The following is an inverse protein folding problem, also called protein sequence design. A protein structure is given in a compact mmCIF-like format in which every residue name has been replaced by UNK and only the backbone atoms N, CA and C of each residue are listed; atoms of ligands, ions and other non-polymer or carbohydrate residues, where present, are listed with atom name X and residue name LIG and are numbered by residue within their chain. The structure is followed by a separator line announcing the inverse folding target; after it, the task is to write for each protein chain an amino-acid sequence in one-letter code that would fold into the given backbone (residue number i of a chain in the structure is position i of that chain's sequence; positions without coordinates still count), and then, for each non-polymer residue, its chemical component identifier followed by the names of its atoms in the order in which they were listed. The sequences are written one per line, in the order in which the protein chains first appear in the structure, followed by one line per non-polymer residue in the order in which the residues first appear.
data_IF_324296529503
#
_entry.id   IF_324296529503
#
_cell.length_a   1.000
_cell.length_b   1.000
_cell.length_c   1.000
_cell.angle_alpha   90.00
_cell.angle_beta   90.00
_cell.angle_gamma   90.00
#
_symmetry.space_group_name_H-M   'P 1'
#
loop_
_entity.id
_entity.type
_entity.pdbx_description
1 polymer ?
#
# COMPACT_ATOMS: atom_id res chain seq x y z
N UNK A 1 -13.20 -15.76 -27.16
CA UNK A 1 -13.62 -15.13 -25.81
C UNK A 1 -12.43 -15.11 -24.48
N UNK A 2 -11.44 -14.16 -24.99
CA UNK A 2 -10.35 -14.24 -23.93
C UNK A 2 -11.05 -13.92 -22.74
N UNK A 3 -11.04 -14.77 -21.80
CA UNK A 3 -11.55 -14.64 -20.05
C UNK A 3 -10.30 -13.65 -19.36
N UNK A 4 -10.78 -12.33 -19.26
CA UNK A 4 -9.87 -11.27 -18.87
C UNK A 4 -9.21 -12.04 -17.19
N UNK A 5 -8.31 -13.05 -17.19
CA UNK A 5 -7.33 -13.35 -16.61
C UNK A 5 -7.34 -12.47 -14.87
N UNK A 6 -7.96 -12.52 -13.63
CA UNK A 6 -7.92 -11.49 -12.95
C UNK A 6 -6.24 -11.49 -12.57
N UNK A 7 -5.66 -10.27 -12.76
CA UNK A 7 -4.40 -9.88 -12.44
C UNK A 7 -3.60 -10.66 -11.38
N UNK A 8 -4.38 -11.16 -10.26
CA UNK A 8 -3.96 -12.33 -9.59
C UNK A 8 -3.85 -13.36 -9.22
N UNK A 9 -4.89 -13.89 -10.21
CA UNK A 9 -4.66 -15.09 -11.10
C UNK A 9 -3.66 -15.97 -10.43
N UNK A 10 -2.37 -15.60 -10.64
CA UNK A 10 -1.24 -16.20 -10.71
C UNK A 10 -0.57 -16.02 -9.45
N UNK A 11 -0.55 -14.87 -7.99
CA UNK A 11 -0.88 -14.63 -7.11
C UNK A 11 -1.26 -16.22 -5.94
N UNK A 12 -0.31 -17.28 -6.57
CA UNK A 12 -0.84 -18.40 -5.40
C UNK A 12 -0.45 -18.09 -4.43
N UNK A 13 -0.67 -18.89 -2.94
CA UNK A 13 0.45 -19.34 -1.97
C UNK A 13 1.59 -19.56 -2.13
N UNK A 14 1.72 -20.03 -3.31
CA UNK A 14 3.21 -20.68 -3.30
C UNK A 14 4.11 -19.91 -4.10
N UNK A 15 3.57 -19.13 -4.89
CA UNK A 15 4.09 -17.87 -5.39
C UNK A 15 4.64 -16.77 -4.81
N UNK A 16 3.47 -16.83 -3.26
CA UNK A 16 3.91 -16.00 -2.92
C UNK A 16 5.09 -15.98 -1.41
N UNK A 17 4.83 -17.27 -1.11
CA UNK A 17 5.43 -17.52 -0.22
C UNK A 17 6.91 -17.83 -0.67
N UNK A 18 7.49 -18.06 -1.82
CA UNK A 18 8.80 -17.90 -2.81
C UNK A 18 8.99 -16.61 -3.16
N UNK A 19 8.20 -15.73 -3.67
CA UNK A 19 8.51 -14.22 -3.17
C UNK A 19 9.44 -13.93 -1.76
N UNK A 20 8.42 -14.43 -0.62
CA UNK A 20 9.36 -13.86 0.54
C UNK A 20 10.38 -14.55 0.70
N UNK A 21 11.06 -16.05 0.37
CA UNK A 21 11.68 -16.97 0.47
C UNK A 21 13.16 -15.95 -0.43
N UNK A 22 13.23 -15.42 -1.63
CA UNK A 22 13.76 -14.80 -2.24
C UNK A 22 14.42 -13.29 -1.69
N UNK A 23 12.98 -12.47 -1.33
CA UNK A 23 13.77 -11.61 -0.24
C UNK A 23 14.13 -11.78 1.22
N UNK A 24 14.61 -12.99 1.54
CA UNK A 24 15.47 -13.23 2.20
C UNK A 24 14.64 -13.50 4.34
N UNK A 25 13.45 -14.24 3.46
CA UNK A 25 12.57 -14.48 4.76
C UNK A 25 12.26 -15.36 5.13
N UNK A 26 12.40 -16.05 6.33
CA UNK A 26 12.54 -17.63 6.38
C UNK A 26 11.04 -17.92 6.65
N UNK A 27 10.22 -18.26 6.12
CA UNK A 27 8.64 -18.01 6.23
C UNK A 27 7.97 -19.27 6.43
N UNK A 28 7.08 -20.08 7.76
CA UNK A 28 6.91 -20.93 8.09
C UNK A 28 5.71 -21.87 7.51
N UNK A 29 5.26 -21.89 5.96
CA UNK A 29 4.00 -21.81 5.93
C UNK A 29 2.39 -21.32 6.45
N UNK A 30 2.42 -20.95 7.07
CA UNK A 30 1.08 -19.55 7.79
C UNK A 30 1.17 -18.53 7.05
N UNK A 31 0.14 -18.55 6.31
CA UNK A 31 -0.44 -18.01 5.38
C UNK A 31 -2.16 -17.16 5.64
N UNK A 32 -2.18 -16.23 6.22
CA UNK A 32 -3.69 -15.51 6.24
C UNK A 32 -4.03 -14.15 5.70
N UNK A 33 -5.40 -14.33 4.94
CA UNK A 33 -5.46 -13.56 3.49
C UNK A 33 -6.33 -12.24 4.81
N UNK A 34 -5.94 -10.72 4.46
CA UNK A 34 -6.07 -9.60 5.19
C UNK A 34 -7.29 -8.80 4.24
N UNK A 35 -8.50 -8.20 5.00
CA UNK A 35 -9.21 -7.79 4.28
C UNK A 35 -8.78 -5.90 3.18
N UNK A 36 -8.45 -6.44 2.08
CA UNK A 36 -8.31 -5.49 1.58
C UNK A 36 -8.54 -5.61 -0.32
N UNK A 37 -9.23 -4.32 -0.77
CA UNK A 37 -9.69 -4.24 -2.07
C UNK A 37 -8.65 -4.07 -3.36
N UNK A 38 -8.05 -3.45 -2.98
CA UNK A 38 -6.52 -3.14 -3.92
C UNK A 38 -5.72 -3.77 -3.90
N UNK A 39 -4.92 -3.93 -3.19
CA UNK A 39 -4.16 -4.53 -2.87
C UNK A 39 -4.03 -6.31 -2.53
N UNK A 40 -3.31 -7.52 -2.92
CA UNK A 40 -3.70 -8.14 -1.57
C UNK A 40 -2.57 -8.94 -0.77
N UNK A 41 -3.38 -8.39 0.46
CA UNK A 41 -2.61 -8.26 2.25
C UNK A 41 -2.51 -9.63 2.63
N UNK A 42 -1.50 -10.14 2.88
CA UNK A 42 -1.51 -11.29 3.62
C UNK A 42 -0.75 -11.29 4.82
N UNK A 43 -0.86 -11.61 6.24
CA UNK A 43 0.23 -12.24 7.47
C UNK A 43 0.55 -13.41 6.73
N UNK A 44 2.06 -12.80 7.15
CA UNK A 44 2.71 -14.45 6.76
C UNK A 44 3.13 -14.44 7.99
N UNK A 45 3.33 -16.03 8.48
CA UNK A 45 4.02 -16.41 9.15
C UNK A 45 5.67 -16.45 8.80
N UNK A 46 6.55 -16.43 9.74
CA UNK A 46 8.17 -16.69 10.01
C UNK A 46 8.48 -18.07 10.50
N UNK A 47 9.50 -18.18 10.58
CA UNK A 47 9.75 -19.73 11.25
C UNK A 47 10.80 -19.05 13.18
N UNK A 48 11.06 -18.38 12.67
CA UNK A 48 11.47 -17.65 13.73
C UNK A 48 10.87 -15.76 14.21
N UNK A 49 10.21 -15.98 15.67
CA UNK A 49 9.08 -13.95 15.48
C UNK A 49 8.07 -14.07 15.31
N UNK A 50 7.88 -12.58 15.55
CA UNK A 50 6.05 -12.37 14.60
C UNK A 50 6.39 -12.89 13.46
N UNK A 51 5.02 -12.85 12.95
CA UNK A 51 4.38 -12.62 11.63
C UNK A 51 4.44 -11.65 11.10
N UNK A 52 5.16 -11.44 9.58
CA UNK A 52 4.69 -9.86 8.91
C UNK A 52 3.88 -9.77 8.49
N UNK A 53 3.20 -8.48 7.64
CA UNK A 53 1.98 -8.22 6.72
C UNK A 53 3.03 -7.92 5.54
N UNK A 54 2.63 -8.29 4.49
CA UNK A 54 3.03 -8.31 2.81
C UNK A 54 2.19 -7.76 2.19
N UNK A 55 2.24 -6.88 1.58
CA UNK A 55 1.25 -6.26 0.46
C UNK A 55 1.91 -6.28 -0.99
N UNK A 56 0.94 -7.12 -1.78
CA UNK A 56 0.84 -7.37 -3.42
C UNK A 56 0.36 -6.36 -3.82
N UNK A 57 1.05 -5.07 -4.78
CA UNK A 57 0.84 -4.29 -5.52
C UNK A 57 -0.13 -4.91 -6.67
N UNK A 58 -1.22 -3.99 -6.55
CA UNK A 58 -1.81 -4.58 -8.09
C UNK A 58 -1.53 -4.27 -9.32
N UNK A 59 -0.72 -5.33 -10.03
CA UNK A 59 -0.02 -5.25 -11.21
C UNK A 59 -0.85 -4.04 -12.05
N UNK A 60 0.25 -3.50 -12.90
CA UNK A 60 -0.48 -2.60 -13.58
C UNK A 60 -0.90 -0.84 -12.95
N UNK A 61 -1.31 -0.89 -11.71
CA UNK A 61 -2.24 -0.27 -11.01
C UNK A 61 -0.93 1.47 -10.63
N UNK A 62 0.37 0.96 -10.62
CA UNK A 62 1.18 1.87 -9.92
C UNK A 62 2.51 1.43 -10.16
N UNK A 63 3.41 2.29 -11.23
CA UNK A 63 4.85 2.10 -11.52
C UNK A 63 6.03 1.83 -10.68
N UNK A 64 6.88 1.26 -10.55
CA UNK A 64 7.91 1.00 -9.25
C UNK A 64 8.08 2.44 -8.32
N UNK A 65 8.70 3.19 -9.67
CA UNK A 65 8.59 4.99 -8.91
C UNK A 65 7.86 5.09 -8.24
N UNK A 66 6.47 5.24 -8.35
CA UNK A 66 5.26 5.81 -7.79
C UNK A 66 5.01 5.02 -6.10
N UNK A 67 5.81 3.60 -6.16
CA UNK A 67 5.73 3.04 -5.14
C UNK A 67 6.87 3.06 -4.33
N UNK A 68 8.46 3.30 -4.93
CA UNK A 68 9.05 3.66 -4.23
C UNK A 68 9.21 4.96 -3.55
N UNK A 69 8.11 6.20 -4.73
CA UNK A 69 8.36 7.47 -4.00
C UNK A 69 6.84 7.43 -2.39
N UNK A 70 6.22 6.44 -2.30
CA UNK A 70 5.52 6.71 -1.54
C UNK A 70 6.77 5.62 -0.35
N UNK A 71 6.92 4.64 -0.44
CA UNK A 71 7.81 4.25 0.49
C UNK A 71 8.79 5.11 0.96
N UNK A 72 9.79 5.92 0.70
CA UNK A 72 10.18 6.89 0.72
C UNK A 72 9.89 7.63 1.98
N UNK A 73 8.68 8.54 1.33
CA UNK A 73 7.58 9.54 2.19
C UNK A 73 7.43 8.41 3.23
N UNK A 74 6.71 7.43 3.51
CA UNK A 74 6.34 6.10 4.70
C UNK A 74 8.01 6.09 5.91
N UNK A 75 9.49 6.45 5.13
CA UNK A 75 10.26 5.79 6.02
C UNK A 75 11.04 7.51 6.84
N UNK A 76 10.76 8.53 5.98
CA UNK A 76 10.60 9.86 6.31
C UNK A 76 9.72 10.17 7.52
N UNK A 77 8.64 9.71 7.63
CA UNK A 77 7.67 9.95 8.57
C UNK A 77 7.68 8.97 9.49
N UNK A 78 8.49 7.49 9.43
CA UNK A 78 9.03 7.06 10.76
C UNK A 78 10.19 7.47 11.01
N UNK A 79 11.52 8.26 10.57
CA UNK A 79 12.14 9.04 10.79
C UNK A 79 11.99 9.82 11.64
N UNK A 80 10.87 10.66 11.74
CA UNK A 80 10.56 11.71 12.46
C UNK A 80 9.40 11.38 13.54
N UNK A 81 9.38 9.91 14.12
CA UNK A 81 8.46 9.67 15.34
C UNK A 81 7.32 9.62 14.80
N UNK A 82 6.69 10.32 13.59
CA UNK A 82 5.47 9.66 13.36
C UNK A 82 4.60 8.27 13.66
N UNK A 83 3.71 7.93 14.02
CA UNK A 83 3.48 6.65 14.17
C UNK A 83 2.63 5.86 12.74
N UNK A 84 3.75 5.87 12.12
CA UNK A 84 3.43 4.79 11.09
C UNK A 84 4.08 3.50 10.80
N UNK A 85 3.31 2.33 10.11
CA UNK A 85 4.13 1.39 9.60
C UNK A 85 4.79 1.77 8.52
N UNK A 86 6.33 2.34 8.22
CA UNK A 86 6.91 1.95 6.79
C UNK A 86 7.34 0.27 6.42
N UNK A 87 7.66 0.18 5.35
CA UNK A 87 7.97 -1.40 4.55
C UNK A 87 9.36 -1.39 5.19
N UNK A 88 9.75 -3.06 5.85
CA UNK A 88 10.37 -3.20 6.26
C UNK A 88 11.98 -2.91 4.71
N UNK A 89 12.98 -2.62 5.61
CA UNK A 89 14.11 -3.09 4.35
C UNK A 89 14.43 -4.16 4.25
N UNK A 90 14.21 -4.77 3.14
CA UNK A 90 14.88 -6.22 3.12
C UNK A 90 16.56 -6.69 2.96
N UNK A 91 16.86 -7.46 2.77
CA UNK A 91 18.46 -7.58 2.95
C UNK A 91 19.25 -7.29 1.66
N UNK A 92 18.41 -6.87 0.31
CA UNK A 92 18.80 -6.42 -0.63
C UNK A 92 18.74 -5.02 -0.95
N UNK A 93 18.24 -4.19 0.35
CA UNK A 93 18.62 -3.08 1.31
C UNK A 93 17.86 -2.25 0.51
N UNK A 94 16.38 -3.15 -0.54
CA UNK A 94 15.35 -1.95 -1.05
C UNK A 94 14.10 -2.72 0.15
N UNK A 95 13.25 -1.69 -0.15
CA UNK A 95 11.76 -1.76 0.85
C UNK A 95 11.01 -2.48 -0.49
N UNK A 96 11.22 -2.40 -1.67
CA UNK A 96 10.53 -2.84 -2.87
C UNK A 96 10.75 -3.97 -3.54
N UNK A 97 10.07 -5.02 -3.22
CA UNK A 97 10.12 -6.56 -3.55
C UNK A 97 9.83 -6.29 -5.07
N UNK A 98 9.93 -7.72 -6.22
CA UNK A 98 9.58 -7.96 -7.10
C UNK A 98 9.48 -9.11 -7.08
N UNK A 99 9.05 -9.92 -7.38
CA UNK A 99 8.31 -11.28 -8.11
C UNK A 99 7.56 -11.93 -9.43
N UNK A 100 7.80 -12.02 -9.92
CA UNK A 100 7.28 -12.32 -11.31
C UNK A 100 6.88 -10.56 -11.68
N UNK A 101 5.38 -10.75 -12.22
CA UNK A 101 4.66 -9.26 -12.34
C UNK A 101 4.21 -8.58 -11.09
N UNK A 102 4.46 -8.88 -9.98
CA UNK A 102 4.05 -8.33 -8.49
C UNK A 102 5.35 -7.56 -8.13
N UNK A 103 5.09 -6.40 -7.93
CA UNK A 103 6.06 -5.63 -6.69
C UNK A 103 4.71 -5.81 -5.49
N UNK A 104 5.72 -6.24 -4.55
CA UNK A 104 5.38 -6.41 -2.92
C UNK A 104 6.44 -5.66 -1.92
N UNK A 105 5.81 -5.36 -1.11
CA UNK A 105 6.49 -4.61 0.34
C UNK A 105 6.40 -5.82 1.85
N UNK A 106 6.99 -5.74 2.49
CA UNK A 106 6.53 -6.25 3.91
C UNK A 106 6.96 -5.16 4.94
N UNK A 107 6.07 -5.61 5.92
CA UNK A 107 5.71 -4.89 6.93
C UNK A 107 5.87 -5.16 8.43
N UNK A 108 6.30 -4.80 9.42
CA UNK A 108 5.85 -5.40 10.61
C UNK A 108 4.26 -5.53 10.81
N UNK A 109 4.03 -6.64 11.56
CA UNK A 109 2.43 -6.70 12.24
C UNK A 109 2.34 -5.56 13.48
N UNK A 110 1.39 -4.56 13.65
CA UNK A 110 0.73 -3.79 14.49
C UNK A 110 -0.40 -4.08 14.84
N UNK A 111 -0.54 -4.85 15.92
CA UNK A 111 -1.85 -5.15 16.30
C UNK A 111 -2.58 -3.82 16.88
N UNK A 112 -3.89 -2.96 17.25
CA UNK A 112 -4.44 -2.39 17.67
C UNK A 112 -5.64 -2.51 17.56
N UNK A 113 -6.23 -1.28 18.05
CA UNK A 113 -7.80 -1.04 17.95
C UNK A 113 -7.67 -0.26 17.06
N UNK A 114 -9.15 1.14 16.39
CA UNK A 114 -9.37 1.64 15.80
C UNK A 114 -9.96 2.82 16.56
N UNK A 115 -9.38 4.12 16.29
CA UNK A 115 -9.56 5.28 17.24
C UNK A 115 -10.73 5.64 17.38
N UNK A 116 -11.03 5.97 18.72
CA UNK A 116 -12.61 6.13 19.07
C UNK A 116 -12.81 7.95 18.98
N UNK A 117 -13.08 8.15 17.67
CA UNK A 117 -13.26 9.31 17.04
C UNK A 117 -14.25 10.54 18.11
N UNK A 118 -15.24 9.38 18.32
CA UNK A 118 -16.02 10.33 19.49
C UNK A 118 -15.20 10.73 20.99
N UNK A 119 -14.15 10.20 21.06
CA UNK A 119 -13.74 10.90 22.22
C UNK A 119 -12.53 12.16 21.91
N UNK A 120 -12.74 13.56 22.06
CA UNK A 120 -12.25 14.16 22.47
C UNK A 120 -10.42 14.61 22.07
N UNK A 121 -10.13 13.99 23.21
CA UNK A 121 -8.37 13.52 22.95
C UNK A 121 -7.76 12.70 22.48
N UNK A 122 -8.56 11.55 21.72
CA UNK A 122 -8.19 10.73 21.16
C UNK A 122 -8.52 11.51 19.19
N UNK A 123 -9.38 12.61 19.36
CA UNK A 123 -9.28 13.81 18.02
C UNK A 123 -8.21 14.64 17.91
N UNK A 124 -7.98 14.79 19.37
CA UNK A 124 -6.80 15.90 19.24
C UNK A 124 -5.77 15.33 18.54
N UNK A 125 -5.16 14.18 19.18
CA UNK A 125 -3.93 13.80 18.73
C UNK A 125 -4.02 12.75 17.68
N UNK A 126 -4.98 12.51 17.10
CA UNK A 126 -4.79 11.97 15.36
C UNK A 126 -4.82 13.54 14.71
N UNK A 127 -5.39 14.86 14.99
CA UNK A 127 -5.00 15.81 14.40
C UNK A 127 -3.58 16.28 14.55
N UNK A 128 -3.07 16.16 15.62
CA UNK A 128 -1.70 16.49 15.91
C UNK A 128 -1.14 15.36 14.61
N UNK A 129 -0.95 14.04 14.50
CA UNK A 129 -0.32 13.26 13.60
C UNK A 129 -0.48 13.68 12.48
N UNK A 130 -1.34 14.39 11.79
CA UNK A 130 -2.01 14.62 10.75
C UNK A 130 -1.14 16.16 10.26
N UNK A 131 -1.23 17.05 11.36
CA UNK A 131 -0.62 17.78 11.07
C UNK A 131 0.85 17.78 10.56
N UNK A 132 1.75 16.61 11.25
CA UNK A 132 3.31 16.50 11.49
C UNK A 132 3.36 15.77 9.97
N UNK A 133 2.40 14.88 9.44
CA UNK A 133 2.21 14.59 8.12
C UNK A 133 2.60 15.35 7.16
N UNK A 134 1.42 16.36 7.36
CA UNK A 134 1.39 17.64 6.60
C UNK A 134 2.61 18.67 6.73
N UNK A 135 3.87 18.36 7.74
CA UNK A 135 4.77 19.55 7.68
C UNK A 135 5.67 18.89 6.84
N UNK A 136 6.06 17.09 7.21
CA UNK A 136 6.53 16.73 6.45
C UNK A 136 6.43 16.41 4.80
N UNK A 137 5.35 15.99 4.67
CA UNK A 137 4.92 16.46 3.36
C UNK A 137 4.97 17.50 2.50
N UNK A 138 5.38 18.47 2.91
CA UNK A 138 5.31 19.95 2.07
C UNK A 138 6.92 20.36 2.29
N UNK A 139 8.09 19.25 3.11
CA UNK A 139 9.29 19.53 2.56
C UNK A 139 9.55 19.17 0.61
N UNK A 140 9.20 18.08 0.18
CA UNK A 140 9.41 17.34 -0.69
C UNK A 140 8.12 17.34 -1.77
N UNK A 141 7.64 17.84 -2.57
CA UNK A 141 6.43 17.35 -3.38
C UNK A 141 6.68 16.09 -3.76
N UNK A 142 5.62 15.05 -4.22
CA UNK A 142 6.09 14.31 -5.05
C UNK A 142 6.05 14.49 -6.58
N UNK A 143 6.98 13.86 -7.40
CA UNK A 143 6.93 13.98 -8.46
C UNK A 143 5.97 12.49 -9.50
N UNK A 144 6.37 11.54 -8.65
CA UNK A 144 5.45 10.19 -9.79
C UNK A 144 3.88 10.06 -9.33
N UNK A 145 3.57 9.93 -8.23
CA UNK A 145 2.34 9.65 -7.53
C UNK A 145 1.60 10.97 -8.14
N UNK A 146 0.24 10.61 -8.38
CA UNK A 146 -0.84 11.46 -9.20
C UNK A 146 -1.18 12.27 -8.44
N UNK A 147 -1.26 13.85 -8.48
CA UNK A 147 -1.66 14.71 -7.58
C UNK A 147 -3.40 14.37 -7.40
N UNK A 148 -4.16 14.20 -6.24
CA UNK A 148 -5.40 14.04 -6.31
C UNK A 148 -5.95 15.55 -6.74
N UNK A 149 -6.78 15.43 -7.38
CA UNK A 149 -7.75 17.01 -7.69
C UNK A 149 -8.63 16.60 -8.36
N UNK A 150 -10.22 15.90 -6.94
CA UNK A 150 -11.16 15.66 -6.86
C UNK A 150 -11.97 16.42 -8.30
N UNK A 151 -11.68 17.47 -8.33
CA UNK A 151 -12.81 18.69 -9.53
C UNK A 151 -12.14 18.33 -10.58
N UNK A 152 -11.44 18.42 -11.27
CA UNK A 152 -10.58 18.05 -12.42
C UNK A 152 -11.19 16.51 -12.78
N UNK A 153 -11.45 15.63 -11.99
CA UNK A 153 -11.94 13.93 -12.21
C UNK A 153 -12.97 14.37 -12.22
N UNK A 154 -14.10 14.92 -11.25
CA UNK A 154 -15.77 15.16 -11.34
C UNK A 154 -16.08 15.50 -12.95
N UNK A 155 -15.37 17.11 -13.10
CA UNK A 155 -15.82 17.43 -14.52
C UNK A 155 -15.10 16.73 -15.59
N UNK A 156 -13.86 15.80 -15.55
CA UNK A 156 -13.60 15.14 -16.81
C UNK A 156 -14.92 14.11 -16.96
N UNK A 157 -15.45 13.38 -15.74
CA UNK A 157 -16.13 12.54 -15.91
C UNK A 157 -17.62 12.73 -16.65
N UNK A 158 -18.02 14.25 -16.08
CA UNK A 158 -18.98 14.46 -16.45
C UNK A 158 -19.28 15.02 -17.90
N UNK A 159 -17.73 15.39 -18.73
CA UNK A 159 -17.89 15.86 -19.63
C UNK A 159 -18.03 14.44 -20.73
N UNK A 160 -17.61 13.92 -19.84
CA UNK A 160 -17.19 12.07 -21.06
C UNK A 160 -18.99 11.64 -20.75
N UNK A 161 -19.52 11.71 -20.05
CA UNK A 161 -20.96 11.09 -20.05
C UNK A 161 -22.03 12.18 -20.91
N UNK A 162 -21.80 13.88 -20.73
CA UNK A 162 -22.67 14.45 -21.71
C UNK A 162 -22.32 14.22 -22.78
N UNK A 163 -21.14 14.58 -23.15
CA UNK A 163 -20.58 14.36 -24.70
C UNK A 163 -20.60 12.88 -25.10
N UNK A 164 -20.68 11.79 -24.54
CA UNK A 164 -20.58 10.68 -25.03
C UNK A 164 -22.12 9.86 -24.83
N UNK A 165 -22.92 10.14 -25.11
CA UNK A 165 -24.22 9.88 -25.40
C UNK A 165 -24.74 8.89 -24.13
N UNK A 166 -24.04 8.61 -23.05
CA UNK A 166 -24.12 8.03 -22.18
C UNK A 166 -25.69 8.34 -21.23
N UNK A 167 -25.97 9.45 -21.51
CA UNK A 167 -27.22 9.60 -20.49
C UNK A 167 -28.18 10.24 -21.82
N UNK A 168 -29.21 9.30 -21.38
CA UNK A 168 -30.60 9.22 -22.01
C UNK A 168 -31.31 10.83 -21.85
N UNK A 169 -31.84 11.04 -23.12
CA UNK A 169 -32.36 12.54 -23.09
C UNK A 169 -33.82 12.34 -22.60
#
# INVERSE_FOLDING_TARGET
MNVSAHPYDALTPDTLLDAMEDAGFAVSGRLFALNSYENRVYQVGLDEGPPVITKFYRPGRWTEAQIREEHEFTQELLAADIPVVAPLVMPSGSTLGKHDDFFFAVFDQRGGQAPDTSVTDTLYRLGQWLGQIHNIGALKPFQHRVALSPLDGIEASNNLLLEGDWVPK
#
